data_IF_411384281158
#
_entry.id   IF_411384281158
#
_cell.length_a   1.000
_cell.length_b   1.000
_cell.length_c   1.000
_cell.angle_alpha   90.00
_cell.angle_beta   90.00
_cell.angle_gamma   90.00
#
_symmetry.space_group_name_H-M   'P 1'
#
loop_
_entity.id
_entity.type
_entity.pdbx_description
1 polymer ?
#
# COMPACT_ATOMS: atom_id res chain seq x y z
N UNK A 1 -14.50 2.83 9.36
CA UNK A 1 -13.92 4.07 8.03
C UNK A 1 -13.63 2.50 7.62
N UNK A 2 -13.52 1.48 7.71
CA UNK A 2 -13.61 0.50 6.64
C UNK A 2 -14.59 0.34 5.89
N UNK A 3 -16.00 0.63 6.64
CA UNK A 3 -17.48 0.64 5.85
C UNK A 3 -17.50 1.14 4.70
N UNK A 4 -16.66 2.49 4.54
CA UNK A 4 -16.68 3.23 3.59
C UNK A 4 -15.77 2.58 2.25
N UNK A 5 -14.40 1.95 2.57
CA UNK A 5 -14.04 1.34 1.95
C UNK A 5 -14.21 -0.01 1.29
N UNK A 6 -15.44 -0.56 2.00
CA UNK A 6 -16.19 -1.72 1.82
C UNK A 6 -17.39 -1.13 0.72
N UNK A 7 -18.03 -0.05 0.99
CA UNK A 7 -18.66 -0.02 0.28
C UNK A 7 -18.58 0.91 -1.36
N UNK A 8 -17.70 1.31 -1.60
CA UNK A 8 -16.69 1.40 -2.64
C UNK A 8 -16.51 -0.21 -3.23
N UNK A 9 -16.07 -1.37 -2.75
CA UNK A 9 -16.20 -2.45 -3.34
C UNK A 9 -17.63 -2.97 -3.57
N UNK A 10 -18.53 -2.66 -3.07
CA UNK A 10 -19.84 -3.55 -3.23
C UNK A 10 -20.85 -2.80 -4.05
N UNK A 11 -20.40 -1.21 -4.10
CA UNK A 11 -21.07 -0.09 -5.54
C UNK A 11 -20.46 0.10 -6.41
N UNK A 12 -18.88 0.08 -6.51
CA UNK A 12 -18.27 0.27 -7.72
C UNK A 12 -17.59 -1.06 -8.56
N UNK A 13 -18.19 -2.14 -7.82
CA UNK A 13 -17.30 -3.63 -7.98
C UNK A 13 -15.48 -3.67 -8.11
N UNK A 14 -15.37 -3.78 -9.67
CA UNK A 14 -13.72 -4.27 -9.60
C UNK A 14 -12.84 -2.68 -9.81
N UNK A 15 -13.73 -1.75 -9.82
CA UNK A 15 -13.09 -0.20 -9.68
C UNK A 15 -13.01 0.21 -8.20
N UNK A 16 -14.25 0.18 -7.55
CA UNK A 16 -14.01 0.07 -6.10
C UNK A 16 -12.85 -0.92 -5.67
N UNK A 17 -12.90 -1.53 -5.81
CA UNK A 17 -11.95 -2.69 -5.28
C UNK A 17 -10.19 -2.36 -5.19
N UNK A 18 -10.27 -1.60 -7.03
CA UNK A 18 -8.98 -1.16 -7.09
C UNK A 18 -8.85 0.16 -6.55
N UNK A 19 -9.76 1.67 -6.86
CA UNK A 19 -9.59 2.18 -5.88
C UNK A 19 -9.34 2.41 -4.22
N UNK A 20 -10.25 1.15 -3.71
CA UNK A 20 -9.58 1.10 -2.31
C UNK A 20 -8.08 0.62 -1.74
N UNK A 21 -7.62 -0.37 -2.89
CA UNK A 21 -6.44 -0.79 -2.64
C UNK A 21 -5.65 0.37 -3.01
N UNK A 22 -5.83 0.97 -3.83
CA UNK A 22 -5.08 2.51 -4.10
C UNK A 22 -4.88 3.85 -3.08
N UNK A 23 -6.38 3.61 -2.52
CA UNK A 23 -6.41 4.99 -1.13
C UNK A 23 -5.58 4.37 0.06
N UNK A 24 -5.38 3.22 0.42
CA UNK A 24 -4.44 2.79 1.27
C UNK A 24 -3.07 2.99 1.49
N UNK A 25 -2.44 3.59 0.27
CA UNK A 25 -1.29 4.27 0.29
C UNK A 25 -1.07 5.67 0.83
N UNK A 26 -2.41 6.92 1.25
CA UNK A 26 -2.56 7.84 1.67
C UNK A 26 -2.30 7.50 3.34
N UNK A 27 -2.02 6.76 3.80
CA UNK A 27 -1.35 6.70 5.19
C UNK A 27 -2.78 5.71 6.29
N UNK A 28 -3.56 5.41 5.55
CA UNK A 28 -5.01 4.72 6.71
C UNK A 28 -4.02 3.02 6.14
N UNK A 29 -3.97 2.37 7.38
CA UNK A 29 -3.93 1.02 7.16
C UNK A 29 -4.85 0.50 6.68
N UNK A 30 -5.27 0.24 5.45
CA UNK A 30 -6.09 -0.61 4.99
C UNK A 30 -6.21 -1.99 5.31
N UNK A 31 -7.04 -2.77 5.40
CA UNK A 31 -7.04 -4.39 5.76
C UNK A 31 -6.90 -4.70 4.84
N UNK A 32 -5.88 -5.25 3.84
CA UNK A 32 -6.00 -5.90 2.35
C UNK A 32 -6.74 -7.04 2.33
N UNK A 33 -6.45 -7.94 3.70
CA UNK A 33 -7.54 -9.08 3.82
C UNK A 33 -8.89 -8.72 3.62
N UNK A 34 -9.62 -7.71 4.31
CA UNK A 34 -10.71 -7.50 4.45
C UNK A 34 -11.13 -7.19 3.14
N UNK A 35 -10.64 -6.96 2.38
CA UNK A 35 -10.89 -6.31 1.18
C UNK A 35 -11.22 -7.00 0.26
N UNK A 36 -10.12 -7.96 0.40
CA UNK A 36 -9.97 -9.51 -0.51
C UNK A 36 -10.85 -10.66 -0.42
N UNK A 37 -11.23 -10.21 1.08
CA UNK A 37 -12.24 -11.09 1.88
C UNK A 37 -14.10 -10.94 1.10
N UNK A 38 -14.13 -9.42 0.91
CA UNK A 38 -15.39 -9.26 0.80
C UNK A 38 -15.31 -8.83 -1.11
N UNK A 39 -14.56 -9.04 -1.18
CA UNK A 39 -14.35 -9.54 -3.08
C UNK A 39 -14.29 -10.60 -3.36
N UNK A 40 -14.01 -11.40 -2.26
CA UNK A 40 -14.66 -13.01 -2.10
C UNK A 40 -16.05 -13.46 -1.94
N UNK A 41 -16.53 -12.72 -1.06
CA UNK A 41 -18.27 -12.62 -0.92
C UNK A 41 -18.92 -12.25 -2.26
N UNK A 42 -18.60 -11.55 -2.98
CA UNK A 42 -19.14 -10.84 -3.78
C UNK A 42 -19.13 -11.91 -5.18
N UNK A 43 -17.59 -11.92 -5.61
CA UNK A 43 -17.54 -13.33 -6.40
C UNK A 43 -18.44 -14.38 -6.25
N UNK A 44 -18.91 -15.05 -4.90
CA UNK A 44 -19.48 -15.90 -4.51
C UNK A 44 -20.83 -15.81 -4.85
N UNK A 45 -21.34 -14.77 -5.17
CA UNK A 45 -22.62 -14.01 -4.90
C UNK A 45 -22.81 -13.75 -6.89
N UNK A 46 -21.61 -14.51 -7.52
CA UNK A 46 -21.60 -13.77 -9.32
C UNK A 46 -21.60 -12.76 -9.68
N UNK A 47 -21.39 -11.46 -8.40
CA UNK A 47 -21.27 -10.34 -8.79
C UNK A 47 -19.65 -9.54 -9.29
N UNK A 48 -18.92 -10.62 -9.15
CA UNK A 48 -17.44 -10.52 -9.52
C UNK A 48 -16.71 -11.69 -10.12
N UNK A 49 -16.21 -11.69 -10.92
CA UNK A 49 -15.28 -12.75 -11.57
C UNK A 49 -14.14 -13.04 -10.92
N UNK A 50 -13.51 -13.92 -10.46
CA UNK A 50 -12.13 -13.96 -10.46
C UNK A 50 -10.74 -13.18 -10.94
N UNK A 51 -10.92 -13.55 -12.60
CA UNK A 51 -9.88 -13.14 -13.22
C UNK A 51 -10.19 -11.81 -12.91
N UNK A 52 -10.67 -10.75 -13.25
CA UNK A 52 -10.35 -9.63 -13.23
C UNK A 52 -10.55 -9.15 -11.71
N UNK A 53 -10.85 -9.65 -10.69
CA UNK A 53 -10.96 -9.49 -8.83
C UNK A 53 -8.94 -9.58 -9.21
N UNK A 54 -8.76 -11.08 -9.71
CA UNK A 54 -6.95 -10.83 -9.32
C UNK A 54 -6.27 -9.91 -10.16
N UNK A 55 -6.35 -9.46 -11.72
CA UNK A 55 -5.97 -8.26 -12.31
C UNK A 55 -6.10 -6.67 -11.08
N UNK A 56 -7.27 -6.85 -10.87
CA UNK A 56 -7.31 -5.54 -10.08
C UNK A 56 -6.16 -5.51 -8.68
N UNK A 57 -6.71 -6.70 -8.00
CA UNK A 57 -5.74 -6.40 -6.92
C UNK A 57 -4.11 -6.69 -7.32
N UNK A 58 -3.59 -7.67 -8.50
CA UNK A 58 -1.93 -7.27 -8.46
C UNK A 58 -1.87 -6.41 -8.85
N UNK A 59 -3.03 -5.46 -9.75
CA UNK A 59 -1.87 -4.06 -10.56
C UNK A 59 -2.31 -3.15 -8.78
N UNK A 60 -3.34 -2.65 -8.18
CA UNK A 60 -3.39 -1.92 -7.02
C UNK A 60 -1.82 -2.32 -6.13
N UNK A 61 -1.56 -3.48 -6.13
CA UNK A 61 -0.95 -3.97 -5.21
C UNK A 61 0.54 -3.52 -5.37
N UNK A 62 0.92 -3.87 -6.90
CA UNK A 62 2.38 -3.03 -7.26
C UNK A 62 2.46 -1.67 -7.43
N UNK A 63 1.36 -0.93 -7.48
CA UNK A 63 1.33 0.60 -7.56
C UNK A 63 1.60 1.06 -6.27
N UNK A 64 1.11 0.34 -5.44
CA UNK A 64 1.17 0.41 -3.90
C UNK A 64 2.90 0.55 -3.13
N UNK A 65 3.14 -0.39 -3.79
CA UNK A 65 4.73 -1.28 -3.41
C UNK A 65 5.88 -0.52 -4.41
N UNK A 66 5.39 -0.15 -5.52
CA UNK A 66 6.36 1.27 -6.14
C UNK A 66 6.30 2.28 -5.92
N UNK A 67 5.05 2.99 -5.12
CA UNK A 67 4.96 3.88 -4.67
C UNK A 67 5.86 4.20 -3.57
N UNK A 68 5.55 3.15 -2.80
CA UNK A 68 6.31 3.11 -1.60
C UNK A 68 7.97 2.97 -1.57
N UNK A 69 8.20 2.12 -2.12
CA UNK A 69 9.58 1.99 -2.91
C UNK A 69 10.19 3.32 -2.85
N UNK A 70 9.58 3.86 -3.91
CA UNK A 70 10.33 5.02 -4.48
C UNK A 70 10.31 6.24 -3.18
N UNK A 71 8.96 6.31 -2.36
CA UNK A 71 9.32 7.73 -1.23
C UNK A 71 10.50 6.72 -0.15
N UNK A 72 10.76 5.54 -0.73
CA UNK A 72 12.15 5.01 0.17
C UNK A 72 13.36 5.57 -0.12
N UNK A 73 13.11 5.46 -1.72
CA UNK A 73 14.58 6.02 -2.22
C UNK A 73 14.37 7.43 -1.53
N UNK A 74 13.65 8.26 -2.22
CA UNK A 74 13.65 9.91 -1.68
C UNK A 74 14.42 10.33 -0.37
N UNK A 75 13.72 9.49 1.13
CA UNK A 75 13.94 9.27 1.99
C UNK A 75 15.48 9.12 2.20
N UNK A 76 16.03 8.19 1.57
CA UNK A 76 17.40 7.66 1.46
C UNK A 76 18.56 9.19 0.81
N UNK A 77 18.08 10.72 1.03
CA UNK A 77 18.52 11.22 0.05
C UNK A 77 20.41 11.21 1.20
N UNK A 78 21.39 11.77 0.72
CA UNK A 78 22.44 12.04 1.22
C UNK A 78 23.01 12.58 1.97
N UNK A 79 22.17 13.55 2.45
CA UNK A 79 22.20 14.27 3.89
C UNK A 79 21.76 13.65 5.14
N UNK A 80 20.95 12.33 5.08
CA UNK A 80 21.17 12.25 6.50
C UNK A 80 22.63 11.37 7.04
N UNK A 81 23.37 10.62 6.23
CA UNK A 81 24.27 10.22 5.86
C UNK A 81 25.65 10.88 5.80
N UNK A 82 25.61 12.39 5.92
CA UNK A 82 26.72 13.26 6.06
C UNK A 82 26.91 13.95 7.47
N UNK A 83 24.96 14.08 7.67
CA UNK A 83 24.94 14.48 9.34
C UNK A 83 25.21 13.22 10.00
N UNK A 84 25.75 12.04 10.01
CA UNK A 84 25.38 10.91 10.69
C UNK A 84 26.75 10.64 10.87
N UNK A 85 27.52 11.17 9.59
CA UNK A 85 28.99 10.77 9.17
C UNK A 85 29.65 11.98 10.13
N UNK A 86 28.84 13.29 10.53
CA UNK A 86 29.32 14.60 11.25
C UNK A 86 29.03 14.29 12.76
N UNK A 87 28.09 13.55 12.98
CA UNK A 87 28.01 13.14 14.54
C UNK A 87 28.49 12.14 14.91
N UNK A 88 29.33 11.54 13.96
CA UNK A 88 29.87 9.83 14.75
C UNK A 88 30.99 10.62 15.90
N UNK A 89 31.36 10.26 17.22
CA UNK A 89 32.02 10.65 17.90
C UNK A 89 33.20 10.36 17.79
N UNK A 90 34.27 11.19 17.42
CA UNK A 90 35.62 10.74 17.30
C UNK A 90 35.79 9.43 18.26
N UNK A 91 35.94 8.59 17.08
CA UNK A 91 36.69 7.42 17.26
C UNK A 91 38.51 7.51 17.40
N UNK A 92 38.72 8.61 18.41
CA UNK A 92 40.03 8.87 18.22
C UNK A 92 40.77 9.66 19.68
N UNK A 93 39.92 9.08 20.89
CA UNK A 93 41.04 9.37 22.09
C UNK A 93 40.59 8.12 23.26
N UNK A 94 40.81 7.59 22.58
CA UNK A 94 41.20 6.13 24.06
C UNK A 94 42.46 5.47 23.86
N UNK A 95 43.82 6.36 24.35
CA UNK A 95 44.77 5.75 24.27
C UNK A 95 44.91 4.51 24.92
#
# INVERSE_FOLDING_TARGET
MTDSLLGLVFEYGYVGLFLAMALGLIGIPVPDEALLTAAGYLMAQGHLKLGFTMLAAITGELDRNVAELFARQMARTPAADEVRAAAAPDAGQAR
#
